data_IF_387367161888
#
_entry.id   IF_387367161888
#
_cell.length_a   1.000
_cell.length_b   1.000
_cell.length_c   1.000
_cell.angle_alpha   90.00
_cell.angle_beta   90.00
_cell.angle_gamma   90.00
#
_symmetry.space_group_name_H-M   'P 1'
#
loop_
_entity.id
_entity.type
_entity.pdbx_description
1 polymer ?
#
# COMPACT_ATOMS: atom_id res chain seq x y z
N UNK A 1 7.02 -19.50 11.31
CA UNK A 1 8.29 -18.84 11.67
C UNK A 1 9.18 -19.31 10.01
N UNK A 2 8.81 -18.53 9.07
CA UNK A 2 9.60 -18.66 8.02
C UNK A 2 8.91 -19.82 7.18
N UNK A 3 8.19 -19.58 5.78
CA UNK A 3 9.19 -18.57 4.58
C UNK A 3 8.30 -18.89 3.56
N UNK A 4 7.57 -17.79 3.12
CA UNK A 4 6.74 -17.74 1.63
C UNK A 4 5.29 -19.01 1.98
N UNK A 5 3.95 -18.34 2.01
CA UNK A 5 3.20 -19.39 1.61
C UNK A 5 3.35 -19.83 -0.05
N UNK A 6 3.22 -21.00 -0.17
CA UNK A 6 3.24 -21.71 -2.22
C UNK A 6 2.94 -20.75 -2.87
N UNK A 7 3.11 -19.40 -2.97
CA UNK A 7 2.76 -18.43 -3.50
C UNK A 7 3.74 -18.41 -5.05
N UNK A 8 2.85 -19.59 -6.20
CA UNK A 8 2.77 -19.91 -7.42
C UNK A 8 3.62 -18.59 -8.37
N UNK A 9 4.36 -18.73 -8.80
CA UNK A 9 4.71 -17.57 -9.75
C UNK A 9 4.38 -16.29 -10.00
N UNK A 10 2.80 -16.38 -10.41
CA UNK A 10 1.83 -16.33 -10.54
C UNK A 10 1.44 -15.39 -9.57
N UNK A 11 1.26 -15.35 -8.38
CA UNK A 11 1.12 -14.87 -7.14
C UNK A 11 1.95 -12.89 -6.92
N UNK A 12 2.97 -13.85 -7.40
CA UNK A 12 4.08 -12.74 -6.88
C UNK A 12 4.35 -11.23 -8.14
N UNK A 13 4.22 -12.43 -9.15
CA UNK A 13 4.01 -11.19 -10.29
C UNK A 13 2.72 -10.08 -10.28
N UNK A 14 1.20 -10.94 -10.00
CA UNK A 14 0.17 -10.34 -10.30
C UNK A 14 0.36 -9.13 -8.34
N UNK A 15 1.33 -10.06 -8.12
CA UNK A 15 1.27 -8.64 -6.53
C UNK A 15 2.19 -8.08 -7.10
N UNK A 16 2.84 -7.73 -7.04
CA UNK A 16 4.07 -5.91 -8.37
C UNK A 16 3.19 -5.93 -8.76
N UNK A 17 2.06 -6.16 -9.62
CA UNK A 17 1.52 -5.60 -10.82
C UNK A 17 -0.39 -4.80 -10.20
N UNK A 18 -0.57 -5.23 -9.12
CA UNK A 18 -2.46 -5.38 -9.00
C UNK A 18 -1.98 -3.58 -7.95
N UNK A 19 -1.06 -3.22 -7.42
CA UNK A 19 -1.12 -2.13 -6.85
C UNK A 19 -0.27 -1.37 -7.78
N UNK A 20 0.92 -1.36 -8.24
CA UNK A 20 2.17 -0.62 -8.93
C UNK A 20 1.42 -0.45 -10.30
N UNK A 21 0.20 -1.17 -11.11
CA UNK A 21 -0.09 -0.80 -12.09
C UNK A 21 -1.09 0.00 -12.70
N UNK A 22 -2.19 0.18 -11.34
CA UNK A 22 -2.79 0.88 -11.14
C UNK A 22 -2.60 2.34 -10.75
N UNK A 23 -1.08 1.98 -9.45
CA UNK A 23 -0.54 3.38 -9.37
C UNK A 23 0.08 4.45 -10.38
N UNK A 24 0.68 3.80 -11.60
CA UNK A 24 1.32 4.16 -12.29
C UNK A 24 0.77 4.60 -13.30
N UNK A 25 -0.83 4.11 -13.83
CA UNK A 25 -1.87 4.53 -14.39
C UNK A 25 -2.32 5.74 -13.80
N UNK A 26 -2.07 6.16 -12.80
CA UNK A 26 -3.57 7.29 -11.63
C UNK A 26 -1.70 8.27 -12.13
N UNK A 27 -0.69 7.88 -12.29
CA UNK A 27 0.39 9.47 -12.18
C UNK A 27 0.93 9.58 -13.60
N UNK A 28 -0.08 8.73 -14.53
CA UNK A 28 -0.18 9.35 -15.85
C UNK A 28 -1.01 10.24 -16.07
N UNK A 29 -2.10 9.70 -15.73
CA UNK A 29 -3.32 10.53 -16.19
C UNK A 29 -3.53 11.80 -15.02
N UNK A 30 -3.06 11.61 -13.95
CA UNK A 30 -3.05 12.77 -12.97
C UNK A 30 -1.45 12.96 -12.36
N UNK A 31 -1.00 14.15 -13.04
CA UNK A 31 0.48 15.36 -13.44
C UNK A 31 0.65 15.57 -11.87
N UNK A 32 1.17 14.46 -10.98
CA UNK A 32 1.88 14.86 -9.55
C UNK A 32 1.03 13.79 -8.52
N UNK A 33 0.52 12.78 -9.50
CA UNK A 33 -0.26 11.64 -8.33
C UNK A 33 0.59 11.46 -7.43
N UNK A 34 1.37 10.22 -7.67
CA UNK A 34 2.30 9.42 -6.54
C UNK A 34 3.71 9.58 -7.19
N UNK A 35 4.73 9.48 -6.43
CA UNK A 35 5.78 9.45 -6.58
C UNK A 35 6.28 8.19 -7.12
N UNK A 36 7.36 8.60 -8.25
CA UNK A 36 8.09 7.47 -9.03
C UNK A 36 8.74 6.41 -8.08
N UNK A 37 9.29 7.16 -7.04
CA UNK A 37 10.03 6.29 -5.85
C UNK A 37 8.61 5.51 -5.20
N UNK A 38 7.22 5.75 -4.72
CA UNK A 38 5.92 5.29 -4.25
C UNK A 38 5.43 3.36 -4.78
N UNK A 39 5.76 4.09 -6.71
CA UNK A 39 4.87 2.96 -7.18
C UNK A 39 6.65 2.15 -7.30
N UNK A 40 7.82 2.26 -7.15
CA UNK A 40 8.60 1.13 -6.85
C UNK A 40 8.86 0.91 -5.57
N UNK A 41 8.39 1.30 -4.97
CA UNK A 41 8.21 0.32 -3.19
C UNK A 41 7.09 -0.53 -3.15
N UNK A 42 6.09 -0.31 -3.93
CA UNK A 42 4.93 -0.88 -4.20
C UNK A 42 4.84 -2.19 -4.72
N UNK A 43 6.15 -2.21 -6.11
CA UNK A 43 5.91 -2.78 -7.19
C UNK A 43 6.93 -3.92 -6.29
N UNK A 44 8.33 -3.68 -6.04
CA UNK A 44 9.30 -4.42 -5.29
C UNK A 44 8.59 -5.23 -3.71
N UNK A 45 7.83 -4.41 -3.11
CA UNK A 45 7.29 -5.08 -2.20
C UNK A 45 6.36 -6.15 -2.38
N UNK A 46 5.67 -5.90 -3.43
CA UNK A 46 4.57 -6.55 -4.34
C UNK A 46 4.70 -8.35 -4.41
N UNK A 47 6.06 -8.03 -5.19
CA UNK A 47 6.73 -9.10 -5.68
C UNK A 47 7.40 -9.98 -4.35
N UNK A 48 7.63 -9.26 -2.89
CA UNK A 48 8.16 -10.33 -1.78
C UNK A 48 7.42 -10.62 -0.95
N UNK A 49 5.97 -9.83 -1.00
CA UNK A 49 4.38 -9.95 0.05
C UNK A 49 3.88 -10.80 -0.47
N UNK A 50 3.52 -10.46 -2.11
CA UNK A 50 2.53 -11.57 -2.95
C UNK A 50 1.13 -10.36 -2.57
N UNK A 51 0.21 -10.85 -3.58
CA UNK A 51 -1.32 -10.00 -3.98
C UNK A 51 -2.27 -9.76 -2.56
N UNK A 52 -1.79 -10.52 -1.61
CA UNK A 52 -2.99 -10.66 -0.65
C UNK A 52 -2.19 -9.67 1.15
N UNK A 53 -1.30 -9.92 0.63
CA UNK A 53 -0.23 -8.88 1.78
C UNK A 53 -0.14 -7.43 1.27
N UNK A 54 0.39 -7.31 0.10
CA UNK A 54 0.45 -6.12 -0.75
C UNK A 54 -0.94 -5.18 -0.62
N UNK A 55 -2.15 -5.74 -0.54
CA UNK A 55 -3.41 -4.96 -0.87
C UNK A 55 -3.32 -4.85 0.52
N UNK A 56 -3.60 -5.33 1.58
CA UNK A 56 -3.33 -5.37 3.18
C UNK A 56 -2.65 -4.02 3.61
N UNK A 57 -1.13 -4.04 3.08
CA UNK A 57 -0.42 -2.87 2.83
C UNK A 57 -1.04 -1.23 2.51
N UNK A 58 -1.52 -1.63 1.08
CA UNK A 58 -2.05 -0.39 0.43
C UNK A 58 -3.23 -0.02 1.08
N UNK A 59 -4.33 -0.94 1.84
CA UNK A 59 -5.24 -0.16 2.38
C UNK A 59 -4.96 0.25 4.12
N UNK A 60 -4.07 -0.35 4.48
CA UNK A 60 -3.40 0.50 5.80
C UNK A 60 -3.00 1.93 5.14
N UNK A 61 -2.32 1.97 4.34
CA UNK A 61 -1.13 3.10 3.63
C UNK A 61 -2.18 3.92 3.51
N UNK A 62 -3.51 3.77 3.21
CA UNK A 62 -4.75 4.30 2.76
C UNK A 62 -5.43 5.39 3.87
N UNK A 63 -5.44 4.30 4.94
CA UNK A 63 -6.22 4.52 6.41
C UNK A 63 -5.14 5.65 7.05
N UNK A 64 -4.19 5.25 7.17
CA UNK A 64 -3.28 6.32 7.70
C UNK A 64 -2.57 7.87 7.29
N UNK A 65 -2.86 7.94 5.76
CA UNK A 65 -2.76 8.45 5.05
C UNK A 65 -4.38 9.40 5.21
N UNK A 66 -5.19 9.01 5.04
CA UNK A 66 -6.44 9.42 5.33
C UNK A 66 -6.36 10.29 6.37
N UNK A 67 -6.27 9.37 7.81
CA UNK A 67 -6.20 10.21 9.09
C UNK A 67 -5.48 11.43 9.07
N UNK A 68 -3.90 11.21 8.59
CA UNK A 68 -3.81 12.15 8.63
C UNK A 68 -3.77 13.38 7.77
N UNK A 69 -4.66 13.14 6.69
CA UNK A 69 -5.25 14.36 5.81
C UNK A 69 -6.33 14.70 6.50
N UNK A 70 -7.64 14.56 7.19
CA UNK A 70 -8.80 14.70 7.86
C UNK A 70 -7.84 15.62 9.42
N UNK A 71 -6.47 15.52 9.85
CA UNK A 71 -6.14 16.43 10.80
C UNK A 71 -5.38 17.38 10.22
N UNK A 72 -4.60 16.80 8.92
CA UNK A 72 -3.89 18.57 8.49
C UNK A 72 -5.49 19.74 7.90
N UNK A 73 -6.01 18.78 7.28
CA UNK A 73 -7.67 19.77 7.10
C UNK A 73 -8.00 20.89 7.89
N UNK A 74 -8.31 19.44 9.28
CA UNK A 74 -8.98 20.11 10.52
C UNK A 74 -8.06 21.65 10.79
N UNK A 75 -6.99 21.27 11.38
CA UNK A 75 -5.71 22.48 11.40
C UNK A 75 -5.41 23.23 10.53
N UNK A 76 -6.22 23.65 9.41
CA UNK A 76 -5.92 24.41 8.01
C UNK A 76 -4.54 25.19 8.01
N UNK A 77 -3.60 24.17 8.05
CA UNK A 77 -1.94 24.41 8.26
C UNK A 77 -1.64 24.44 6.74
N UNK A 78 -2.30 23.64 5.79
CA UNK A 78 -1.91 23.29 4.26
C UNK A 78 -2.38 24.17 3.63
N UNK A 79 -1.40 25.13 2.71
CA UNK A 79 -2.16 25.66 1.43
C UNK A 79 -1.91 24.32 0.50
N UNK A 80 -2.82 24.61 -0.65
CA UNK A 80 -2.97 23.58 -1.90
C UNK A 80 -2.12 23.47 -2.40
N UNK A 81 -0.93 23.97 -2.27
CA UNK A 81 0.52 23.64 -3.34
C UNK A 81 1.75 23.07 -1.94
N UNK A 82 1.22 22.32 -0.92
CA UNK A 82 2.19 21.59 -0.34
C UNK A 82 1.80 19.92 -0.45
N UNK A 83 2.72 19.59 -1.40
CA UNK A 83 2.95 18.20 -1.55
C UNK A 83 2.69 16.92 -1.03
N UNK A 84 2.02 16.06 -0.93
CA UNK A 84 1.25 15.08 0.40
C UNK A 84 2.02 14.15 -0.26
N UNK A 85 3.00 13.96 0.52
CA UNK A 85 4.25 12.78 0.65
C UNK A 85 3.36 11.29 0.61
N UNK A 86 2.78 10.39 -0.31
CA UNK A 86 2.20 9.16 0.17
C UNK A 86 3.62 8.36 0.74
N UNK A 87 4.90 8.33 0.92
CA UNK A 87 5.74 7.20 0.66
C UNK A 87 5.81 6.59 2.23
N UNK A 88 5.62 7.79 3.30
CA UNK A 88 6.09 7.49 4.42
C UNK A 88 4.77 6.58 4.99
N UNK A 89 3.54 6.59 4.71
CA UNK A 89 2.18 6.20 4.83
C UNK A 89 2.19 4.53 4.20
N UNK A 90 2.78 4.68 2.98
CA UNK A 90 3.17 3.02 2.07
C UNK A 90 4.04 2.63 3.36
N UNK A 91 5.49 3.39 3.61
CA UNK A 91 5.91 2.37 4.71
C UNK A 91 5.51 1.77 5.34
N UNK A 92 4.57 2.56 6.40
CA UNK A 92 4.26 2.24 7.25
C UNK A 92 3.25 1.23 7.46
N UNK A 93 2.50 1.07 6.28
CA UNK A 93 1.74 0.34 5.99
C UNK A 93 1.63 -1.45 5.71
N UNK A 94 3.58 -1.39 5.12
CA UNK A 94 3.95 -2.06 4.10
C UNK A 94 4.85 -2.59 5.46
N UNK A 95 5.30 -1.60 6.54
CA UNK A 95 5.70 -2.22 7.62
C UNK A 95 4.54 -3.61 8.75
N UNK A 96 3.44 -2.97 8.38
CA UNK A 96 2.41 -3.90 9.16
C UNK A 96 2.16 -4.51 8.57
N UNK A 97 2.03 -4.62 7.45
CA UNK A 97 1.13 -5.73 6.57
C UNK A 97 2.54 -6.78 6.65
N UNK A 98 3.94 -6.35 6.63
CA UNK A 98 4.93 -7.80 6.54
C UNK A 98 4.91 -8.40 7.77
N UNK A 99 4.72 -7.91 9.18
CA UNK A 99 4.82 -8.32 10.34
C UNK A 99 3.53 -9.07 10.55
N UNK A 100 2.33 -8.12 10.91
CA UNK A 100 1.05 -8.81 11.16
C UNK A 100 0.09 -9.09 9.76
N UNK A 101 0.29 -8.92 8.53
CA UNK A 101 -0.39 -8.86 7.33
C UNK A 101 -1.25 -10.28 7.83
N UNK A 102 -0.36 -11.53 7.72
CA UNK A 102 -1.25 -12.21 7.72
C UNK A 102 -2.46 -12.56 8.78
N UNK A 103 -2.10 -12.13 9.93
CA UNK A 103 -2.78 -12.05 10.93
C UNK A 103 -4.28 -11.36 10.06
N UNK A 104 -4.06 -10.26 10.34
CA UNK A 104 -4.74 -9.14 9.50
C UNK A 104 -6.34 -10.04 8.35
N UNK A 105 -5.12 -10.87 7.93
CA UNK A 105 -6.01 -11.23 6.12
C UNK A 105 -7.06 -12.52 7.08
N UNK A 106 -5.71 -13.46 7.82
CA UNK A 106 -6.98 -14.57 8.16
C UNK A 106 -7.91 -13.89 9.06
N UNK A 107 -8.04 -13.47 9.92
CA UNK A 107 -8.61 -12.36 10.67
C UNK A 107 -10.28 -12.23 9.82
N UNK A 108 -9.82 -11.53 8.91
CA UNK A 108 -10.56 -11.02 7.75
C UNK A 108 -11.52 -12.88 7.63
N UNK A 109 -10.52 -13.29 6.58
CA UNK A 109 -11.52 -14.80 5.97
C UNK A 109 -12.07 -15.47 7.36
N UNK A 110 -11.81 -15.27 8.56
CA UNK A 110 -12.20 -16.12 9.68
C UNK A 110 -13.52 -15.44 9.89
N UNK A 111 -13.88 -14.01 9.48
CA UNK A 111 -15.03 -13.39 9.68
C UNK A 111 -15.90 -13.64 9.27
N UNK A 112 -16.05 -14.10 7.66
CA UNK A 112 -16.66 -14.36 6.47
C UNK A 112 -17.33 -15.88 6.89
N UNK A 113 -16.71 -16.44 7.64
CA UNK A 113 -17.46 -18.07 8.04
C UNK A 113 -18.10 -17.38 9.43
#
# INVERSE_FOLDING_TARGET
MLLIPEYRMLDRLIGMLVVSAPMLLLTLLIPGGFGGGDIKLMAASGFFLGMRLILCAMILAIIAGSVYGIIMLKNRKRDRKDQFAFGPFLAIGLSIAAFWGNEIVSWYLKIQH
#
